data_IF_657850664861
#
_entry.id   IF_657850664861
#
_cell.length_a   1.000
_cell.length_b   1.000
_cell.length_c   1.000
_cell.angle_alpha   90.00
_cell.angle_beta   90.00
_cell.angle_gamma   90.00
#
_symmetry.space_group_name_H-M   'P 1'
#
loop_
_entity.id
_entity.type
_entity.pdbx_description
1 polymer ?
#
# COMPACT_ATOMS: atom_id res chain seq x y z
N UNK A 1 19.99 -1.70 -28.48
CA UNK A 1 18.64 -1.11 -27.43
C UNK A 1 18.81 -1.00 -26.69
N UNK A 2 19.28 0.24 -26.36
CA UNK A 2 19.66 0.88 -24.65
C UNK A 2 18.40 0.38 -23.93
N UNK A 3 18.68 -0.45 -22.97
CA UNK A 3 18.18 -0.19 -21.91
C UNK A 3 17.66 0.68 -21.32
N UNK A 4 16.61 1.50 -21.43
CA UNK A 4 16.43 2.94 -20.34
C UNK A 4 16.47 3.10 -19.30
N UNK A 5 17.43 3.11 -18.42
CA UNK A 5 17.93 3.23 -17.07
C UNK A 5 16.48 3.91 -15.90
N UNK A 6 15.09 2.75 -15.32
CA UNK A 6 14.06 3.58 -15.05
C UNK A 6 14.44 4.56 -13.84
N UNK A 7 15.85 4.37 -13.13
CA UNK A 7 15.94 5.79 -12.38
C UNK A 7 16.17 7.01 -12.85
N UNK A 8 17.06 7.03 -14.17
CA UNK A 8 17.13 8.35 -14.86
C UNK A 8 15.97 8.81 -15.25
N UNK A 9 14.71 8.32 -16.00
CA UNK A 9 13.38 8.38 -16.01
C UNK A 9 12.83 9.02 -15.19
N UNK A 10 12.89 8.74 -13.70
CA UNK A 10 12.34 9.02 -12.73
C UNK A 10 12.86 10.51 -12.23
N UNK A 11 14.44 10.86 -12.30
CA UNK A 11 14.54 11.95 -11.87
C UNK A 11 14.70 13.00 -12.76
N UNK A 12 14.43 12.69 -14.25
CA UNK A 12 14.25 13.78 -14.88
C UNK A 12 12.47 13.88 -14.85
N UNK A 13 11.96 13.33 -14.70
CA UNK A 13 10.52 13.96 -14.38
C UNK A 13 9.97 14.55 -13.21
N UNK A 14 10.77 14.09 -12.02
CA UNK A 14 10.91 14.65 -10.68
C UNK A 14 11.58 16.43 -11.41
N UNK A 15 13.16 16.60 -12.37
CA UNK A 15 13.41 17.89 -12.26
C UNK A 15 12.17 18.87 -13.23
N UNK A 16 11.76 17.71 -14.35
CA UNK A 16 10.49 18.56 -15.14
C UNK A 16 9.05 19.20 -14.34
N UNK A 17 8.81 18.58 -13.33
CA UNK A 17 7.88 18.13 -12.38
C UNK A 17 8.07 19.77 -11.42
N UNK A 18 9.48 19.86 -10.86
CA UNK A 18 9.94 21.15 -9.91
C UNK A 18 10.16 22.56 -10.95
N UNK A 19 10.07 22.32 -12.39
CA UNK A 19 10.32 22.90 -13.13
C UNK A 19 8.88 23.68 -13.17
N UNK A 20 7.97 22.82 -13.13
CA UNK A 20 6.53 23.83 -13.29
C UNK A 20 5.96 24.06 -11.96
N UNK A 21 6.32 23.28 -11.02
CA UNK A 21 6.26 23.83 -9.47
C UNK A 21 6.46 25.47 -9.00
N UNK A 22 8.11 25.28 -9.15
CA UNK A 22 8.35 26.55 -9.08
C UNK A 22 8.28 27.81 -10.20
N UNK A 23 7.25 27.03 -11.16
CA UNK A 23 7.24 28.26 -12.01
C UNK A 23 8.19 28.96 -13.00
N UNK A 24 9.27 27.97 -12.89
CA UNK A 24 10.16 28.84 -13.46
C UNK A 24 10.22 28.87 -15.45
N UNK A 25 10.52 30.08 -15.62
CA UNK A 25 10.71 30.87 -16.93
C UNK A 25 12.29 29.47 -18.07
N UNK A 26 11.98 29.19 -18.91
CA UNK A 26 12.77 28.02 -19.65
C UNK A 26 14.24 28.81 -19.52
N UNK A 27 14.64 30.20 -19.46
CA UNK A 27 15.60 30.76 -19.39
C UNK A 27 16.43 30.60 -18.08
N UNK A 28 15.83 30.65 -17.34
CA UNK A 28 15.92 30.59 -15.82
C UNK A 28 16.13 29.13 -15.42
N UNK A 29 15.67 27.99 -16.08
CA UNK A 29 15.64 26.56 -16.11
C UNK A 29 16.86 26.23 -16.61
N UNK A 30 17.09 26.91 -18.01
CA UNK A 30 18.45 26.62 -18.92
C UNK A 30 19.60 27.04 -18.41
N UNK A 31 19.37 27.87 -17.78
CA UNK A 31 20.64 28.40 -16.80
C UNK A 31 21.42 27.53 -15.89
N UNK A 32 20.22 27.50 -14.92
CA UNK A 32 20.51 26.63 -13.54
C UNK A 32 20.89 24.95 -14.06
N UNK A 33 20.50 24.38 -15.49
CA UNK A 33 21.04 23.50 -16.16
C UNK A 33 22.26 23.54 -16.15
N UNK A 34 23.02 24.46 -16.99
CA UNK A 34 23.94 25.23 -17.36
C UNK A 34 24.86 24.81 -16.29
N UNK A 35 24.45 25.96 -15.27
CA UNK A 35 25.25 26.21 -13.45
C UNK A 35 25.81 24.52 -13.23
N UNK A 36 24.65 23.25 -13.21
CA UNK A 36 25.25 22.09 -12.67
C UNK A 36 26.08 21.48 -13.49
N UNK A 37 25.90 21.85 -14.90
CA UNK A 37 26.09 21.06 -16.06
C UNK A 37 27.88 21.56 -16.46
N UNK A 38 28.86 22.24 -15.41
CA UNK A 38 29.41 23.23 -16.30
C UNK A 38 29.60 23.75 -17.44
N UNK A 39 28.51 24.44 -17.70
CA UNK A 39 28.17 24.80 -19.33
C UNK A 39 28.36 24.11 -20.71
N UNK A 40 28.39 22.58 -20.33
CA UNK A 40 28.51 21.44 -21.04
C UNK A 40 27.08 21.37 -21.75
N UNK A 41 25.58 21.62 -20.81
CA UNK A 41 24.42 21.28 -21.57
C UNK A 41 23.32 22.25 -20.74
N UNK A 42 22.42 22.37 -21.55
CA UNK A 42 21.13 23.30 -21.11
C UNK A 42 20.08 22.11 -21.05
N UNK A 43 20.23 21.04 -21.22
CA UNK A 43 19.42 20.18 -21.38
C UNK A 43 18.85 18.96 -20.05
N UNK A 44 18.60 18.57 -19.28
CA UNK A 44 17.94 17.66 -18.44
C UNK A 44 18.56 16.62 -18.62
N UNK A 45 18.22 16.60 -19.90
CA UNK A 45 18.69 14.99 -20.81
C UNK A 45 19.87 14.31 -20.71
N UNK A 46 20.62 15.38 -20.63
CA UNK A 46 22.30 14.84 -21.00
C UNK A 46 23.11 15.28 -19.42
N UNK A 47 22.44 15.43 -18.82
CA UNK A 47 23.01 15.32 -17.53
C UNK A 47 23.55 13.74 -16.68
N UNK A 48 24.49 14.05 -16.27
CA UNK A 48 25.06 12.70 -15.26
C UNK A 48 23.97 12.36 -14.63
N UNK A 49 24.01 10.98 -13.73
CA UNK A 49 23.26 11.02 -12.37
C UNK A 49 23.85 12.01 -11.23
N UNK A 50 24.85 12.92 -11.42
CA UNK A 50 25.26 13.12 -10.12
C UNK A 50 24.97 14.93 -10.32
N UNK A 51 25.08 15.08 -11.45
CA UNK A 51 24.53 16.31 -11.64
C UNK A 51 22.75 16.61 -11.46
N UNK A 52 22.35 15.46 -11.76
CA UNK A 52 20.52 15.15 -11.76
C UNK A 52 20.41 15.59 -10.40
N UNK A 53 20.92 14.96 -9.39
CA UNK A 53 21.39 15.36 -7.89
C UNK A 53 21.07 16.40 -7.44
N UNK A 54 22.11 16.89 -7.57
CA UNK A 54 22.24 18.35 -7.76
C UNK A 54 21.66 19.62 -8.27
N UNK A 55 20.89 19.37 -9.35
CA UNK A 55 19.92 20.15 -9.52
C UNK A 55 18.33 19.56 -8.77
N UNK A 56 18.54 18.35 -8.38
CA UNK A 56 16.97 18.57 -7.51
C UNK A 56 17.51 18.81 -6.51
N UNK A 57 18.40 18.76 -5.71
CA UNK A 57 18.79 19.34 -4.41
C UNK A 57 18.83 20.64 -4.18
N UNK A 58 19.33 21.47 -5.70
CA UNK A 58 18.96 22.83 -5.67
C UNK A 58 17.52 23.62 -5.78
N UNK A 59 16.97 22.82 -6.61
CA UNK A 59 15.37 23.12 -6.19
C UNK A 59 14.13 22.34 -5.05
N UNK A 60 15.03 21.79 -4.65
CA UNK A 60 14.60 21.89 -3.14
C UNK A 60 14.94 22.94 -2.02
N UNK A 61 15.74 23.26 -2.20
CA UNK A 61 16.11 24.48 -1.64
C UNK A 61 15.61 26.26 -1.98
N UNK A 62 14.92 25.78 -3.40
CA UNK A 62 13.85 26.58 -3.86
C UNK A 62 12.74 26.77 -3.28
N UNK A 63 12.46 25.61 -2.96
CA UNK A 63 11.25 25.37 -2.27
C UNK A 63 10.13 24.12 -2.64
N UNK A 64 11.08 23.36 -4.14
CA UNK A 64 10.52 22.28 -4.43
C UNK A 64 9.83 21.36 -3.47
N UNK A 65 9.12 20.85 -3.02
CA UNK A 65 9.07 19.19 -2.44
C UNK A 65 8.49 18.55 -3.09
N UNK A 66 9.66 17.27 -3.16
CA UNK A 66 9.23 16.22 -4.09
C UNK A 66 7.99 15.71 -3.46
N UNK A 67 7.06 15.86 -4.17
CA UNK A 67 5.48 14.91 -3.58
C UNK A 67 6.21 13.81 -4.28
N UNK A 68 5.84 12.89 -3.07
CA UNK A 68 5.64 11.18 -3.33
C UNK A 68 4.69 10.97 -3.92
N UNK A 69 3.83 11.94 -4.73
CA UNK A 69 2.35 11.75 -5.25
C UNK A 69 3.39 11.14 -6.66
N UNK A 70 3.24 10.03 -6.91
CA UNK A 70 3.00 9.35 -8.39
C UNK A 70 2.64 10.32 -9.18
N UNK A 71 3.25 10.32 -10.23
CA UNK A 71 2.99 11.06 -11.47
C UNK A 71 1.42 10.73 -11.80
N UNK A 72 0.33 11.50 -12.05
CA UNK A 72 -1.29 11.11 -11.96
C UNK A 72 -1.50 10.51 -13.33
N UNK A 73 -0.45 10.53 -14.13
CA UNK A 73 -0.34 10.10 -15.78
C UNK A 73 -0.59 8.51 -16.09
N UNK A 74 -1.02 7.50 -14.92
CA UNK A 74 -1.31 6.62 -15.92
C UNK A 74 -2.25 5.59 -14.38
N UNK A 75 -3.67 6.01 -14.74
CA UNK A 75 -4.75 5.37 -14.03
C UNK A 75 -5.05 4.27 -14.60
N UNK A 76 -3.87 3.47 -15.32
CA UNK A 76 -4.48 2.10 -15.91
C UNK A 76 -3.97 0.77 -14.87
N UNK A 77 -5.20 0.56 -14.27
CA UNK A 77 -5.23 -0.72 -13.14
C UNK A 77 -4.18 -1.54 -13.61
N UNK A 78 -3.03 -2.03 -12.82
CA UNK A 78 -2.26 -3.02 -13.32
C UNK A 78 -3.14 -4.21 -12.59
N UNK A 79 -3.25 -4.81 -13.67
CA UNK A 79 -4.04 -6.29 -13.87
C UNK A 79 -3.30 -7.62 -13.33
N UNK A 80 -2.16 -7.86 -13.41
CA UNK A 80 -1.45 -8.90 -13.15
C UNK A 80 -1.99 -9.26 -11.84
N UNK A 81 -1.76 -10.79 -11.79
CA UNK A 81 -2.41 -11.46 -10.86
C UNK A 81 -1.51 -11.53 -9.50
N UNK A 82 -0.27 -10.60 -9.86
CA UNK A 82 1.16 -10.33 -8.53
C UNK A 82 -0.06 -8.97 -7.73
N UNK A 83 -0.13 -8.04 -9.12
CA UNK A 83 -0.55 -7.20 -8.41
C UNK A 83 -2.40 -7.26 -7.56
N UNK A 84 -2.80 -7.95 -8.17
CA UNK A 84 -3.84 -7.79 -7.40
C UNK A 84 -3.88 -8.59 -5.91
N UNK A 85 -3.15 -9.66 -5.60
CA UNK A 85 -2.83 -10.05 -5.05
C UNK A 85 -2.35 -9.37 -3.62
N UNK A 86 -1.23 -8.66 -3.72
CA UNK A 86 -0.99 -7.65 -3.10
C UNK A 86 -1.92 -6.39 -3.05
N UNK A 87 -2.68 -6.71 -3.61
CA UNK A 87 -4.33 -5.33 -3.39
C UNK A 87 -5.18 -6.19 -2.73
N UNK A 88 -5.04 -7.83 -2.57
CA UNK A 88 -6.14 -8.21 -1.82
C UNK A 88 -5.64 -8.59 -0.33
N UNK A 89 -4.16 -8.91 -0.12
CA UNK A 89 -3.26 -8.70 1.02
C UNK A 89 -3.76 -7.63 1.96
N UNK A 90 -3.47 -6.42 0.75
CA UNK A 90 -3.33 -4.62 1.93
C UNK A 90 -5.11 -4.34 2.65
N UNK A 91 -5.72 -5.28 1.50
CA UNK A 91 -7.28 -5.09 2.29
C UNK A 91 -7.09 -6.10 3.43
N UNK A 92 -6.95 -7.00 3.06
CA UNK A 92 -6.97 -7.71 4.57
C UNK A 92 -6.65 -7.33 5.67
N UNK A 93 -5.24 -6.80 5.52
CA UNK A 93 -4.51 -6.15 6.57
C UNK A 93 -5.54 -4.64 7.03
N UNK A 94 -5.93 -4.14 6.22
CA UNK A 94 -7.00 -2.79 6.67
C UNK A 94 -8.38 -2.94 7.45
N UNK A 95 -8.47 -4.59 6.76
CA UNK A 95 -9.64 -5.09 7.52
C UNK A 95 -9.55 -5.75 9.02
N UNK A 96 -8.11 -6.00 8.96
CA UNK A 96 -8.04 -6.59 10.49
C UNK A 96 -7.11 -4.89 11.23
N UNK A 97 -7.42 -4.25 10.78
CA UNK A 97 -7.11 -3.01 11.48
C UNK A 97 -5.52 -2.62 11.84
N UNK A 98 -4.68 -3.39 11.21
CA UNK A 98 -3.21 -3.03 10.83
C UNK A 98 -3.13 -1.93 9.81
N UNK A 99 -3.58 -1.79 9.02
CA UNK A 99 -3.48 -0.68 7.82
C UNK A 99 -4.18 0.32 8.00
N UNK A 100 -3.97 1.82 8.48
CA UNK A 100 -5.00 2.95 8.13
C UNK A 100 -5.30 3.67 7.12
N UNK A 101 -4.66 3.13 5.85
CA UNK A 101 -5.14 4.02 4.85
C UNK A 101 -5.07 2.59 3.91
N UNK A 102 -6.27 2.40 3.25
CA UNK A 102 -6.49 1.54 2.12
C UNK A 102 -6.06 1.67 0.92
N UNK A 103 -5.75 2.73 0.37
CA UNK A 103 -5.51 3.09 -0.89
C UNK A 103 -4.37 2.53 -2.03
N UNK A 104 -4.42 3.02 -2.95
CA UNK A 104 -3.67 2.07 -4.40
C UNK A 104 -2.29 3.08 -3.90
N UNK A 105 -2.34 4.25 -3.21
CA UNK A 105 -1.26 4.65 -3.69
C UNK A 105 -0.63 4.72 -1.84
N UNK A 106 -1.00 3.76 -0.69
CA UNK A 106 -0.58 3.76 0.43
C UNK A 106 0.17 2.14 0.16
N UNK A 107 -0.44 1.40 -0.68
CA UNK A 107 -0.36 0.45 -0.81
C UNK A 107 1.12 0.48 -1.89
N UNK A 108 1.37 1.20 -3.16
CA UNK A 108 2.34 1.67 -4.03
C UNK A 108 3.65 2.00 -3.22
N UNK A 109 3.45 3.20 -2.41
CA UNK A 109 4.32 3.50 -1.04
C UNK A 109 5.07 2.08 -0.07
N UNK A 110 4.12 1.81 0.31
CA UNK A 110 4.68 0.29 0.88
C UNK A 110 5.94 -0.83 -0.25
N UNK A 111 5.16 -0.71 -1.16
CA UNK A 111 5.93 -1.55 -1.94
C UNK A 111 7.48 -1.24 -2.57
N UNK A 112 7.57 0.98 -2.67
CA UNK A 112 8.17 1.32 -3.08
C UNK A 112 9.59 1.14 -1.66
N UNK A 113 9.05 0.68 -0.69
CA UNK A 113 9.57 0.37 0.57
C UNK A 113 10.52 -0.70 0.15
N UNK A 114 9.90 -1.69 -0.08
CA UNK A 114 10.74 -3.14 -0.31
C UNK A 114 11.14 -3.61 -1.41
N UNK A 115 11.19 -2.99 -2.86
CA UNK A 115 11.77 -2.81 -4.06
C UNK A 115 12.46 -1.37 -4.20
N UNK A 116 12.06 -0.40 -3.82
CA UNK A 116 12.89 0.67 -3.92
C UNK A 116 12.49 1.19 -5.90
N UNK A 117 11.29 0.84 -5.92
CA UNK A 117 10.33 1.27 -7.61
C UNK A 117 9.57 1.98 -7.27
N UNK A 118 9.01 2.89 -7.75
CA UNK A 118 8.58 3.79 -7.00
C UNK A 118 6.74 4.20 -7.69
N UNK A 119 6.54 2.98 -8.77
CA UNK A 119 5.38 2.62 -9.29
C UNK A 119 5.21 1.25 -8.97
N UNK A 120 4.08 1.18 -9.06
CA UNK A 120 3.60 -0.95 -8.65
C UNK A 120 4.19 -1.15 -10.05
N UNK A 121 3.61 -0.95 -11.30
CA UNK A 121 3.69 -1.15 -12.54
C UNK A 121 5.16 -1.65 -13.05
N UNK A 122 5.67 -1.27 -12.38
CA UNK A 122 7.11 -1.10 -13.25
C UNK A 122 8.07 -2.00 -12.30
N UNK A 123 7.57 -2.80 -11.54
CA UNK A 123 7.76 -3.84 -10.25
C UNK A 123 7.86 -5.24 -11.64
N UNK A 124 9.07 -5.44 -11.06
CA UNK A 124 9.43 -7.27 -12.12
C UNK A 124 8.17 -8.00 -11.21
N UNK A 125 7.96 -9.49 -11.81
CA UNK A 125 7.08 -10.33 -11.16
C UNK A 125 8.21 -10.96 -10.16
N UNK A 126 9.41 -10.61 -9.90
CA UNK A 126 10.00 -11.21 -8.89
C UNK A 126 10.12 -9.97 -7.70
N UNK A 127 10.01 -8.83 -7.67
CA UNK A 127 10.01 -7.95 -6.87
C UNK A 127 8.66 -7.56 -6.54
N UNK A 128 7.36 -7.62 -7.22
CA UNK A 128 6.24 -8.02 -6.60
C UNK A 128 5.85 -8.99 -5.81
N UNK A 129 6.86 -9.85 -6.16
CA UNK A 129 6.96 -11.51 -4.95
C UNK A 129 7.80 -11.13 -3.76
N UNK A 130 8.60 -10.34 -3.58
CA UNK A 130 9.14 -9.66 -2.05
C UNK A 130 8.07 -9.13 -1.58
N UNK A 131 7.86 -8.29 -2.59
CA UNK A 131 6.21 -7.41 -1.41
C UNK A 131 5.22 -7.87 -1.02
N UNK A 132 4.88 -9.42 -2.16
CA UNK A 132 3.76 -10.10 -1.20
C UNK A 132 3.97 -11.03 -0.26
N UNK A 133 5.49 -11.80 -0.03
CA UNK A 133 6.17 -12.01 0.32
C UNK A 133 6.34 -11.53 2.12
N UNK A 134 6.44 -10.51 2.47
CA UNK A 134 6.20 -9.11 3.07
C UNK A 134 4.73 -9.20 3.73
N UNK A 135 3.93 -8.95 2.51
CA UNK A 135 2.40 -8.80 3.25
C UNK A 135 2.15 -9.97 3.99
N UNK A 136 2.30 -11.77 3.69
CA UNK A 136 1.92 -12.26 4.37
C UNK A 136 2.16 -12.84 5.60
N UNK A 137 3.80 -12.11 5.38
CA UNK A 137 4.55 -11.95 7.12
C UNK A 137 3.62 -10.66 7.94
N UNK A 138 3.22 -9.98 7.48
CA UNK A 138 2.30 -9.35 8.76
C UNK A 138 0.99 -9.53 8.75
N UNK A 139 0.56 -10.48 7.55
CA UNK A 139 -0.71 -10.76 7.63
C UNK A 139 -0.78 -11.68 8.89
N UNK A 140 0.31 -12.91 8.68
CA UNK A 140 0.89 -13.69 10.09
C UNK A 140 0.72 -13.05 11.23
N UNK A 141 1.66 -12.09 11.39
CA UNK A 141 2.04 -11.09 12.76
C UNK A 141 0.29 -10.82 13.16
N UNK A 142 -0.31 -10.07 12.35
CA UNK A 142 -1.81 -9.72 13.04
C UNK A 142 -2.57 -10.89 13.32
N UNK A 143 -2.54 -12.01 13.23
CA UNK A 143 -3.08 -13.39 13.25
C UNK A 143 -4.08 -13.91 12.00
N UNK A 144 -3.82 -13.26 11.11
CA UNK A 144 -4.51 -13.51 9.62
C UNK A 144 -3.39 -14.48 8.75
N UNK A 145 -3.92 -15.90 8.78
CA UNK A 145 -3.33 -16.55 7.76
C UNK A 145 -3.81 -16.30 6.32
N UNK A 146 -3.51 -15.89 5.09
CA UNK A 146 -3.83 -16.11 4.09
C UNK A 146 -3.65 -17.37 3.28
N UNK A 147 -4.34 -18.34 3.76
CA UNK A 147 -4.30 -20.23 3.20
C UNK A 147 -4.38 -20.23 2.03
N UNK A 148 -4.01 -20.75 1.20
CA UNK A 148 -4.46 -20.95 -0.41
C UNK A 148 -5.46 -21.73 -0.09
N UNK A 149 -6.54 -20.97 -0.52
CA UNK A 149 -8.20 -21.91 -0.50
C UNK A 149 -7.72 -23.09 -1.54
N UNK A 150 -8.56 -24.22 -1.43
CA UNK A 150 -8.25 -25.50 -2.05
C UNK A 150 -9.56 -25.07 -3.25
N UNK A 151 -9.87 -24.46 -3.76
CA UNK A 151 -11.02 -24.46 -4.44
C UNK A 151 -10.63 -22.80 -5.09
N UNK A 152 -11.65 -22.62 -6.13
CA UNK A 152 -12.03 -21.17 -7.23
C UNK A 152 -12.09 -20.06 -6.27
N UNK A 153 -11.09 -19.07 -5.65
CA UNK A 153 -10.92 -18.03 -4.60
C UNK A 153 -12.16 -17.16 -5.45
N UNK A 154 -12.75 -16.62 -4.49
CA UNK A 154 -13.59 -15.70 -4.42
C UNK A 154 -12.87 -14.50 -4.03
N UNK A 155 -13.03 -13.75 -5.43
CA UNK A 155 -12.29 -12.12 -5.22
C UNK A 155 -13.03 -11.46 -4.19
N UNK A 156 -12.07 -10.60 -3.42
CA UNK A 156 -13.49 -9.39 -2.76
C UNK A 156 -13.96 -8.66 -3.80
N UNK A 157 -15.02 -9.05 -4.06
CA UNK A 157 -16.10 -8.36 -4.93
C UNK A 157 -17.07 -9.12 -5.28
N UNK A 158 -16.68 -10.46 -5.38
CA UNK A 158 -17.84 -11.04 -5.38
C UNK A 158 -18.91 -12.05 -4.14
N UNK A 159 -18.62 -11.33 -3.27
CA UNK A 159 -19.50 -11.17 -2.47
C UNK A 159 -19.49 -12.25 -1.21
N UNK A 160 -18.40 -13.52 -1.56
CA UNK A 160 -17.73 -14.02 -0.69
C UNK A 160 -16.70 -13.86 0.38
N UNK A 161 -16.93 -13.19 1.81
CA UNK A 161 -16.22 -13.19 2.62
C UNK A 161 -15.40 -14.74 2.78
N UNK A 162 -14.24 -14.89 3.88
CA UNK A 162 -13.69 -16.03 3.87
C UNK A 162 -14.11 -15.62 5.22
N UNK A 163 -14.71 -16.92 5.73
CA UNK A 163 -15.44 -16.92 7.49
C UNK A 163 -13.65 -16.94 8.06
N UNK A 164 -12.60 -17.31 7.51
CA UNK A 164 -11.68 -17.32 8.66
C UNK A 164 -10.62 -15.69 8.70
N UNK A 165 -11.76 -15.03 7.76
CA UNK A 165 -11.05 -13.25 7.58
C UNK A 165 -11.75 -12.81 9.13
N UNK A 166 -13.34 -13.71 9.45
CA UNK A 166 -13.98 -13.06 10.65
C UNK A 166 -13.36 -13.47 11.80
N UNK A 167 -12.94 -14.83 12.05
CA UNK A 167 -12.63 -15.61 12.85
C UNK A 167 -11.35 -15.02 13.19
N UNK A 168 -10.16 -14.47 12.27
CA UNK A 168 -8.87 -13.74 12.60
C UNK A 168 -9.26 -12.67 13.23
N UNK A 169 -10.67 -11.85 12.46
CA UNK A 169 -10.71 -10.18 13.82
C UNK A 169 -11.39 -10.46 14.58
N UNK A 170 -12.33 -11.68 14.94
CA UNK A 170 -12.50 -11.80 15.77
C UNK A 170 -11.47 -12.30 17.02
N UNK A 171 -10.50 -12.99 16.82
CA UNK A 171 -9.40 -13.58 17.94
C UNK A 171 -8.78 -12.70 18.13
N UNK A 172 -8.27 -11.72 16.72
CA UNK A 172 -7.72 -10.46 17.01
C UNK A 172 -7.70 -9.35 18.58
N UNK A 173 -9.39 -8.85 18.12
CA UNK A 173 -10.14 -8.67 19.11
C UNK A 173 -10.05 -8.68 20.62
N UNK A 174 -10.14 -10.03 20.81
CA UNK A 174 -10.00 -11.14 22.20
C UNK A 174 -8.04 -10.83 22.66
N UNK A 175 -7.40 -10.92 21.38
CA UNK A 175 -5.92 -10.66 22.14
C UNK A 175 -6.01 -9.44 22.46
N UNK A 176 -6.56 -8.40 22.09
CA UNK A 176 -6.23 -6.76 21.71
C UNK A 176 -7.35 -6.47 23.34
N UNK A 177 -8.17 -7.33 23.82
CA UNK A 177 -9.12 -7.15 24.88
C UNK A 177 -9.56 -6.06 24.71
N UNK A 178 -10.23 -6.03 23.93
CA UNK A 178 -11.21 -5.64 23.26
C UNK A 178 -12.67 -5.95 23.42
N UNK A 179 -12.73 -7.48 23.78
CA UNK A 179 -13.96 -8.48 24.37
C UNK A 179 -14.03 -8.60 25.28
N UNK A 180 -15.07 -7.35 26.55
CA UNK A 180 -15.15 -8.29 27.60
C UNK A 180 -15.57 -9.28 27.81
N UNK A 181 -15.19 -10.24 29.21
CA UNK A 181 -15.46 -11.62 29.44
C UNK A 181 -16.97 -11.47 30.16
N UNK A 182 -17.60 -12.33 29.74
CA UNK A 182 -19.53 -12.59 29.67
C UNK A 182 -20.30 -12.67 28.74
N UNK A 183 -21.34 -12.40 28.86
CA UNK A 183 -22.44 -12.80 27.56
C UNK A 183 -21.86 -12.66 26.11
N UNK A 184 -21.07 -12.09 26.11
CA UNK A 184 -20.05 -11.16 24.48
C UNK A 184 -19.31 -11.84 24.03
N UNK A 185 -18.93 -13.23 25.29
CA UNK A 185 -17.55 -13.43 24.39
C UNK A 185 -17.04 -14.29 23.91
N UNK A 186 -18.50 -14.91 22.92
CA UNK A 186 -18.22 -15.69 21.42
C UNK A 186 -18.65 -14.41 20.29
N UNK A 187 -18.09 -15.10 18.92
CA UNK A 187 -18.51 -14.29 18.03
C UNK A 187 -19.93 -14.51 17.52
N UNK A 188 -20.44 -16.07 17.73
CA UNK A 188 -21.60 -16.35 17.70
C UNK A 188 -22.66 -15.53 18.58
N UNK A 189 -22.61 -15.09 20.09
CA UNK A 189 -23.29 -14.44 20.74
C UNK A 189 -23.23 -13.10 19.64
N UNK A 190 -22.21 -12.19 20.08
CA UNK A 190 -21.77 -10.62 19.37
C UNK A 190 -22.95 -10.73 17.94
N UNK A 191 -22.40 -11.63 17.06
CA UNK A 191 -23.54 -11.64 15.48
C UNK A 191 -24.99 -11.66 16.14
N UNK A 192 -25.53 -12.73 16.93
CA UNK A 192 -26.68 -12.84 17.38
C UNK A 192 -27.04 -11.01 18.19
N UNK A 193 -26.38 -10.37 18.95
CA UNK A 193 -26.26 -9.26 19.80
C UNK A 193 -26.87 -8.15 18.61
N UNK A 194 -25.52 -8.22 17.18
CA UNK A 194 -26.03 -7.16 16.00
C UNK A 194 -27.04 -7.38 14.91
N UNK A 195 -28.13 -8.65 15.05
CA UNK A 195 -29.14 -8.31 14.70
C UNK A 195 -28.56 -10.20 13.53
N UNK A 196 -27.34 -10.54 13.42
CA UNK A 196 -27.03 -11.51 12.12
C UNK A 196 -27.83 -12.61 12.30
N UNK A 197 -28.85 -13.30 11.46
CA UNK A 197 -29.47 -14.55 11.81
C UNK A 197 -28.43 -15.71 12.15
N UNK A 198 -27.13 -15.45 11.65
CA UNK A 198 -26.53 -16.98 11.49
C UNK A 198 -25.17 -16.24 12.66
N UNK A 199 -25.48 -17.45 13.28
CA UNK A 199 -23.66 -17.67 14.49
C UNK A 199 -22.73 -18.60 14.22
N UNK A 200 -22.67 -19.14 12.71
CA UNK A 200 -21.20 -19.21 12.60
C UNK A 200 -21.12 -18.53 11.04
N UNK A 201 -19.63 -18.31 11.20
CA UNK A 201 -19.40 -17.68 9.88
C UNK A 201 -19.38 -18.74 8.73
N UNK A 202 -19.21 -20.24 8.92
CA UNK A 202 -19.24 -21.02 7.92
C UNK A 202 -20.64 -20.84 7.04
N UNK A 203 -21.81 -20.76 7.89
CA UNK A 203 -23.08 -20.56 7.83
C UNK A 203 -23.35 -19.32 6.77
N UNK A 204 -22.49 -18.35 6.78
CA UNK A 204 -22.95 -17.14 6.07
C UNK A 204 -23.53 -16.68 4.71
N UNK A 205 -24.63 -16.29 4.49
CA UNK A 205 -24.92 -15.67 3.33
C UNK A 205 -24.18 -14.76 2.75
N UNK A 206 -24.63 -14.52 1.43
CA UNK A 206 -23.72 -13.28 0.43
C UNK A 206 -23.97 -12.07 0.82
N UNK A 207 -24.91 -11.63 1.99
CA UNK A 207 -25.08 -9.99 2.32
C UNK A 207 -24.27 -10.08 3.41
N UNK A 208 -24.60 -10.82 4.57
CA UNK A 208 -24.11 -10.86 5.96
C UNK A 208 -23.01 -10.50 6.29
N UNK A 209 -22.11 -11.50 5.06
CA UNK A 209 -20.20 -11.38 5.25
C UNK A 209 -19.58 -10.05 4.93
N UNK A 210 -19.90 -9.74 4.34
CA UNK A 210 -19.13 -8.30 3.78
C UNK A 210 -19.77 -7.08 5.26
N UNK A 211 -20.50 -7.43 5.92
CA UNK A 211 -21.08 -6.11 7.05
C UNK A 211 -20.32 -6.77 8.14
N UNK A 212 -20.09 -7.61 8.44
CA UNK A 212 -19.62 -8.43 9.99
C UNK A 212 -18.11 -8.06 9.46
N UNK A 213 -17.50 -8.26 8.35
CA UNK A 213 -16.08 -7.84 8.43
C UNK A 213 -15.93 -6.40 8.48
N UNK A 214 -16.93 -5.27 7.78
CA UNK A 214 -17.13 -3.73 7.77
C UNK A 214 -17.03 -3.70 9.56
N UNK A 215 -17.62 -4.17 10.29
CA UNK A 215 -18.19 -3.88 11.69
C UNK A 215 -16.71 -4.03 12.35
N UNK A 216 -16.83 -5.51 12.16
CA UNK A 216 -15.44 -5.95 13.06
C UNK A 216 -13.80 -4.84 13.07
N UNK A 217 -13.81 -4.79 11.19
CA UNK A 217 -12.55 -3.75 10.84
C UNK A 217 -13.27 -2.57 11.53
N UNK A 218 -13.93 -1.89 11.77
CA UNK A 218 -14.24 -0.51 12.09
C UNK A 218 -13.87 -0.61 13.84
N UNK A 219 -14.44 -1.76 14.27
CA UNK A 219 -13.74 -1.82 15.18
C UNK A 219 -12.50 -2.05 16.16
N UNK A 220 -12.10 -3.38 15.62
CA UNK A 220 -10.28 -3.50 15.06
C UNK A 220 -9.86 -1.78 15.09
N UNK A 221 -9.90 -1.22 14.08
CA UNK A 221 -9.15 -0.04 13.69
C UNK A 221 -9.54 1.19 14.96
N UNK A 222 -10.21 1.01 15.78
CA UNK A 222 -10.93 1.77 16.77
C UNK A 222 -9.80 1.63 17.77
N UNK A 223 -9.97 -0.18 18.45
CA UNK A 223 -8.67 -0.26 19.34
C UNK A 223 -7.60 -0.12 19.42
N UNK A 224 -6.60 -0.29 17.55
CA UNK A 224 -5.60 -0.07 17.40
C UNK A 224 -4.87 1.33 17.61
N UNK A 225 -5.98 2.47 17.24
CA UNK A 225 -5.24 3.20 17.10
C UNK A 225 -4.73 4.33 18.32
N UNK A 226 -4.79 3.40 19.80
CA UNK A 226 -4.07 3.86 20.50
C UNK A 226 -2.98 2.77 20.91
N UNK A 227 -2.91 1.86 20.35
CA UNK A 227 -1.31 0.59 20.66
C UNK A 227 -0.43 0.49 19.84
N UNK A 228 0.45 1.00 20.21
CA UNK A 228 1.79 0.51 19.56
C UNK A 228 2.12 -0.62 18.76
N UNK A 229 1.72 -0.49 17.17
CA UNK A 229 1.90 -1.94 16.24
C UNK A 229 2.78 -2.35 16.42
N UNK A 230 3.24 -3.55 15.86
CA UNK A 230 4.77 -4.45 15.63
C UNK A 230 4.97 -3.79 14.67
N UNK A 231 6.27 -3.09 14.69
CA UNK A 231 6.46 -2.11 13.58
C UNK A 231 7.62 -3.36 12.25
N UNK A 232 6.95 -2.60 11.21
CA UNK A 232 7.46 -3.06 10.07
C UNK A 232 8.89 -3.45 9.95
N UNK A 233 9.58 -4.16 10.80
CA UNK A 233 10.59 -4.39 10.98
C UNK A 233 11.09 -5.75 10.20
N UNK A 234 12.23 -6.00 9.81
CA UNK A 234 12.34 -7.80 9.37
C UNK A 234 12.27 -8.39 10.05
N UNK A 235 12.26 -9.73 10.38
CA UNK A 235 12.43 -10.81 10.94
C UNK A 235 13.62 -11.25 11.12
N UNK A 236 14.51 -10.57 12.27
CA UNK A 236 16.12 -11.03 12.75
C UNK A 236 16.02 -12.56 12.70
#
# INVERSE_FOLDING_TARGET
>A
MNAVDPTRQAELAKIHVAKKELALADDSYRAIIGRFSAGRTDSSAKLSPRERHAVLDHFETLGFKPSARAPAADRRVDTRPQAQKLKNLWQALWEMGAVYEPSDQALAAFVCRHTSIAALRWNSAADLKVAIDCLKGWCRRVGYSAQPFHGRRPTLGEGRYEPVLIEAQWARLVKLDAVKAGEQASLATWMGNEGFRVRAPEDLDRDDGPEIVSRLGKWLRRVSRGKPEISDGPDD
#
